data_IF_499971747221
#
_entry.id   IF_499971747221
#
_cell.length_a   1.000
_cell.length_b   1.000
_cell.length_c   1.000
_cell.angle_alpha   90.00
_cell.angle_beta   90.00
_cell.angle_gamma   90.00
#
_symmetry.space_group_name_H-M   'P 1'
#
loop_
_entity.id
_entity.type
_entity.pdbx_description
1 polymer ?
#
# COMPACT_ATOMS: atom_id res chain seq x y z
N UNK A 1 -28.51 15.62 -39.77
CA UNK A 1 -27.70 14.70 -38.76
C UNK A 1 -27.98 14.04 -37.92
N UNK A 2 -27.79 12.91 -38.42
CA UNK A 2 -28.29 12.04 -37.05
C UNK A 2 -27.33 11.97 -36.04
N UNK A 3 -28.02 12.46 -34.79
CA UNK A 3 -26.66 12.36 -33.35
C UNK A 3 -26.20 11.17 -32.98
N UNK A 4 -25.30 10.87 -33.05
CA UNK A 4 -25.29 9.80 -32.53
C UNK A 4 -25.74 9.70 -30.92
N UNK A 5 -26.45 8.64 -30.77
CA UNK A 5 -26.85 8.45 -29.35
C UNK A 5 -25.91 7.68 -28.33
N UNK A 6 -24.71 8.90 -27.90
CA UNK A 6 -23.62 8.68 -26.99
C UNK A 6 -23.86 7.62 -26.10
N UNK A 7 -23.13 6.70 -26.07
CA UNK A 7 -23.62 5.41 -24.90
C UNK A 7 -23.87 5.70 -23.31
N UNK A 8 -24.45 5.20 -22.42
CA UNK A 8 -24.23 5.70 -21.13
C UNK A 8 -22.90 5.37 -20.20
N UNK A 9 -22.25 4.83 -20.31
CA UNK A 9 -20.59 4.71 -20.49
C UNK A 9 -19.39 6.02 -20.79
N UNK A 10 -20.13 6.56 -21.89
CA UNK A 10 -19.31 8.01 -22.48
C UNK A 10 -20.31 9.11 -21.65
N UNK A 11 -21.51 8.99 -21.78
CA UNK A 11 -22.67 9.85 -21.02
C UNK A 11 -21.46 10.42 -19.44
N UNK A 12 -20.90 9.21 -19.07
CA UNK A 12 -20.65 9.34 -17.89
C UNK A 12 -19.07 9.53 -17.31
N UNK A 13 -18.63 9.42 -18.36
CA UNK A 13 -16.99 9.69 -18.23
C UNK A 13 -17.05 10.96 -18.86
N UNK A 14 -17.41 11.51 -19.67
CA UNK A 14 -17.64 13.03 -20.36
C UNK A 14 -18.40 14.04 -19.01
N UNK A 15 -19.10 13.93 -18.43
CA UNK A 15 -19.38 14.38 -17.13
C UNK A 15 -18.65 14.21 -15.91
N UNK A 16 -17.53 13.15 -15.49
CA UNK A 16 -16.93 12.68 -14.60
C UNK A 16 -15.86 14.32 -15.18
N UNK A 17 -15.24 14.10 -16.48
CA UNK A 17 -14.49 15.07 -17.13
C UNK A 17 -14.05 16.31 -16.84
N UNK A 18 -15.88 16.95 -16.53
CA UNK A 18 -16.10 18.41 -16.05
C UNK A 18 -16.13 18.59 -14.69
N UNK A 19 -15.95 17.24 -13.80
CA UNK A 19 -15.85 17.52 -12.23
C UNK A 19 -14.39 17.94 -12.05
N UNK A 20 -14.26 18.74 -11.71
CA UNK A 20 -12.55 19.55 -11.31
C UNK A 20 -12.10 18.57 -10.44
N UNK A 21 -13.27 18.37 -9.52
CA UNK A 21 -13.29 18.20 -7.77
C UNK A 21 -12.61 16.31 -8.07
N UNK A 22 -13.08 15.49 -9.10
CA UNK A 22 -13.24 14.17 -9.36
C UNK A 22 -12.26 13.80 -10.05
N UNK A 23 -11.32 15.06 -10.75
CA UNK A 23 -10.58 14.86 -11.85
C UNK A 23 -8.94 15.26 -10.94
N UNK A 24 -8.88 16.09 -10.24
CA UNK A 24 -7.96 16.25 -9.42
C UNK A 24 -7.75 15.16 -8.44
N UNK A 25 -8.92 14.33 -7.56
CA UNK A 25 -8.85 13.28 -6.93
C UNK A 25 -8.12 12.07 -7.52
N UNK A 26 -8.98 12.14 -8.62
CA UNK A 26 -7.97 10.68 -9.57
C UNK A 26 -6.92 10.76 -10.35
N UNK A 27 -6.35 11.71 -10.22
CA UNK A 27 -5.13 12.48 -10.70
C UNK A 27 -3.97 11.87 -9.05
N UNK A 28 -4.83 12.05 -8.34
CA UNK A 28 -3.68 12.12 -6.54
C UNK A 28 -3.69 10.64 -6.56
N UNK A 29 -5.10 9.89 -6.61
CA UNK A 29 -5.06 8.37 -6.18
C UNK A 29 -3.76 7.49 -7.50
N UNK A 30 -3.65 8.28 -8.70
CA UNK A 30 -2.57 7.76 -10.00
C UNK A 30 -1.24 7.98 -9.44
N UNK A 31 -1.27 8.93 -8.94
CA UNK A 31 -0.16 9.76 -8.17
C UNK A 31 0.12 8.67 -7.12
N UNK A 32 -0.57 8.63 -6.24
CA UNK A 32 -0.24 7.86 -5.19
C UNK A 32 0.08 6.29 -5.08
N UNK A 33 -0.47 5.53 -6.71
CA UNK A 33 -0.75 4.50 -7.13
C UNK A 33 0.74 4.31 -7.83
N UNK A 34 1.41 5.24 -8.73
CA UNK A 34 2.74 5.36 -8.95
C UNK A 34 3.64 5.13 -7.96
N UNK A 35 3.69 6.39 -6.98
CA UNK A 35 4.31 6.18 -6.07
C UNK A 35 4.45 5.00 -5.35
N UNK A 36 3.28 4.41 -4.93
CA UNK A 36 3.27 2.82 -4.45
C UNK A 36 3.82 1.50 -5.23
N UNK A 37 4.10 2.10 -6.52
CA UNK A 37 4.62 0.78 -7.12
C UNK A 37 5.97 1.47 -7.45
N UNK A 38 6.67 2.48 -7.15
CA UNK A 38 7.48 2.86 -7.60
C UNK A 38 8.46 2.88 -6.21
N UNK A 39 8.04 2.86 -5.20
CA UNK A 39 8.68 3.09 -3.84
C UNK A 39 10.04 3.00 -4.01
N UNK A 40 10.71 1.84 -3.84
CA UNK A 40 11.42 1.49 -4.01
C UNK A 40 12.52 1.96 -4.70
N UNK A 41 12.72 1.89 -6.04
CA UNK A 41 13.65 2.98 -6.94
C UNK A 41 13.63 4.62 -6.64
N UNK A 42 12.44 4.80 -5.94
CA UNK A 42 12.29 6.10 -5.56
C UNK A 42 12.45 6.45 -3.90
N UNK A 43 13.29 5.44 -3.05
CA UNK A 43 13.67 5.13 -1.97
C UNK A 43 15.16 5.53 -2.06
N UNK A 44 15.91 6.56 -1.28
CA UNK A 44 17.18 7.15 -0.42
C UNK A 44 17.62 5.42 -0.05
N UNK A 45 16.88 5.03 0.83
CA UNK A 45 17.02 3.56 1.55
C UNK A 45 15.85 2.68 0.91
N UNK A 46 16.93 2.24 -0.02
CA UNK A 46 15.91 1.11 -1.06
C UNK A 46 16.14 -0.55 -0.55
N UNK A 47 16.48 -0.79 0.49
CA UNK A 47 16.59 -2.08 1.51
C UNK A 47 14.84 -2.58 1.74
N UNK A 48 15.02 -3.95 1.95
CA UNK A 48 13.38 -4.33 2.31
C UNK A 48 12.85 -3.38 3.34
N UNK A 49 11.53 -2.99 3.60
CA UNK A 49 10.91 -2.22 4.63
C UNK A 49 11.98 -0.61 4.95
N UNK A 50 12.78 0.16 3.81
CA UNK A 50 13.43 0.88 4.51
C UNK A 50 14.36 0.66 5.94
N UNK A 51 14.41 -0.65 6.10
CA UNK A 51 14.98 -1.09 7.32
C UNK A 51 16.18 -0.47 7.87
N UNK A 52 17.09 -0.22 7.09
CA UNK A 52 18.20 0.16 7.89
C UNK A 52 18.65 1.25 9.16
N UNK A 53 19.18 0.64 9.91
CA UNK A 53 18.55 1.15 11.28
C UNK A 53 20.03 1.50 11.56
N UNK A 54 19.99 2.85 12.45
CA UNK A 54 21.21 3.66 12.70
C UNK A 54 21.42 4.73 14.35
N UNK A 55 21.03 3.72 15.08
CA UNK A 55 21.05 4.60 16.57
C UNK A 55 21.75 5.61 17.04
N UNK A 56 22.81 5.21 16.27
CA UNK A 56 23.75 6.52 16.54
C UNK A 56 23.53 7.87 15.80
N UNK A 57 22.40 7.98 15.09
CA UNK A 57 22.01 9.47 14.49
C UNK A 57 20.39 9.08 14.33
N UNK A 58 19.97 9.03 15.26
CA UNK A 58 18.37 8.70 16.27
C UNK A 58 17.89 10.03 15.36
N UNK A 59 16.82 10.55 15.70
CA UNK A 59 16.17 11.90 15.58
C UNK A 59 16.71 13.01 15.44
N UNK A 60 17.49 12.69 14.00
CA UNK A 60 18.17 14.01 13.74
C UNK A 60 17.36 14.71 12.51
N UNK A 61 17.18 16.13 12.38
CA UNK A 61 16.08 17.28 12.02
C UNK A 61 16.43 17.09 10.46
N UNK A 62 15.40 17.07 9.36
CA UNK A 62 15.34 17.38 7.99
C UNK A 62 16.86 17.87 7.24
N UNK A 63 17.48 17.44 5.98
CA UNK A 63 18.76 18.10 5.57
C UNK A 63 20.13 17.58 6.49
N UNK A 64 19.79 16.33 7.51
CA UNK A 64 20.55 15.85 8.16
C UNK A 64 21.76 15.52 7.13
N UNK A 65 23.33 15.47 6.92
CA UNK A 65 24.47 14.84 6.32
C UNK A 65 24.95 14.23 7.19
N UNK A 66 25.71 13.03 6.46
CA UNK A 66 26.58 12.19 7.23
C UNK A 66 27.28 11.43 6.34
N UNK A 67 28.67 10.94 6.30
CA UNK A 67 29.33 10.15 5.39
C UNK A 67 28.70 8.74 6.22
N UNK A 68 28.78 7.74 5.57
CA UNK A 68 28.23 6.27 5.58
C UNK A 68 29.41 5.32 5.15
N UNK A 69 29.77 4.54 5.97
CA UNK A 69 30.56 3.64 5.23
C UNK A 69 29.80 2.52 4.98
N UNK A 70 30.16 1.85 3.40
CA UNK A 70 29.09 0.63 3.30
C UNK A 70 29.98 -0.74 3.39
N UNK A 71 29.97 -1.65 4.53
CA UNK A 71 30.33 -2.97 4.21
C UNK A 71 30.01 -3.67 3.23
N UNK A 72 30.62 -4.14 1.91
CA UNK A 72 29.70 -5.15 1.66
C UNK A 72 29.11 -6.18 1.75
N UNK A 73 28.27 -6.52 1.23
CA UNK A 73 27.87 -7.96 1.95
C UNK A 73 28.66 -9.10 1.18
N UNK A 74 28.52 -10.45 1.70
CA UNK A 74 29.58 -11.17 1.06
C UNK A 74 28.77 -11.76 0.35
N UNK A 75 27.24 -11.99 0.55
CA UNK A 75 26.36 -13.13 -0.46
C UNK A 75 25.71 -12.31 -1.36
N UNK A 76 26.05 -11.91 -2.40
CA UNK A 76 25.09 -11.69 -3.47
C UNK A 76 24.25 -12.29 -3.77
N UNK A 77 22.66 -12.08 -3.82
CA UNK A 77 21.72 -12.53 -4.27
C UNK A 77 21.47 -12.10 -5.50
N UNK A 78 21.13 -12.82 -6.70
CA UNK A 78 20.57 -11.73 -8.21
C UNK A 78 19.46 -11.77 -7.93
N UNK A 79 18.73 -10.71 -7.92
CA UNK A 79 17.55 -9.75 -7.46
C UNK A 79 17.49 -9.31 -9.35
N UNK A 80 16.25 -9.96 -9.31
CA UNK A 80 15.30 -9.33 -11.27
C UNK A 80 14.87 -8.34 -10.86
N UNK A 81 14.63 -7.60 -11.56
CA UNK A 81 13.79 -6.12 -11.75
C UNK A 81 12.64 -6.04 -11.34
N UNK A 82 11.78 -7.11 -11.46
CA UNK A 82 10.46 -7.56 -10.36
C UNK A 82 10.75 -7.47 -8.81
N UNK A 83 11.58 -8.68 -8.14
CA UNK A 83 12.04 -8.54 -7.22
C UNK A 83 12.52 -7.55 -6.46
N UNK A 84 13.37 -6.51 -7.25
CA UNK A 84 13.24 -5.63 -6.15
C UNK A 84 12.41 -4.39 -6.71
N UNK A 85 11.02 -4.12 -7.74
CA UNK A 85 10.58 -3.53 -7.36
C UNK A 85 9.21 -4.11 -6.31
N UNK A 86 9.21 -5.23 -5.70
CA UNK A 86 8.78 -5.97 -5.07
C UNK A 86 9.05 -6.06 -3.78
N UNK A 87 9.82 -6.16 -3.36
CA UNK A 87 10.80 -6.28 -2.14
C UNK A 87 12.27 -5.54 -1.55
N UNK A 88 12.54 -4.53 -2.64
CA UNK A 88 13.52 -3.61 -2.51
C UNK A 88 15.24 -4.72 -2.99
N UNK A 89 16.33 -4.05 -2.28
CA UNK A 89 17.42 -4.49 -2.41
C UNK A 89 17.43 -4.95 -1.36
N UNK A 90 17.91 -6.52 -1.63
CA UNK A 90 18.18 -7.80 -0.65
C UNK A 90 19.62 -7.66 -0.27
N UNK A 91 20.51 -7.25 -1.23
CA UNK A 91 22.03 -7.50 -1.20
C UNK A 91 22.72 -5.66 -0.38
N UNK A 92 21.89 -5.14 0.49
CA UNK A 92 22.68 -3.58 1.10
C UNK A 92 23.47 -4.77 2.08
N UNK A 93 24.81 -3.79 2.08
CA UNK A 93 25.73 -4.24 2.86
C UNK A 93 25.51 -2.95 4.34
N UNK A 94 26.05 -3.71 5.22
CA UNK A 94 25.85 -3.12 6.45
C UNK A 94 26.62 -1.66 6.26
N UNK A 95 25.57 -0.07 6.63
CA UNK A 95 25.94 1.02 6.13
C UNK A 95 26.38 1.61 7.80
N UNK A 96 27.43 1.99 7.84
CA UNK A 96 27.81 2.68 9.10
C UNK A 96 28.18 4.21 9.70
N UNK A 97 27.84 4.76 10.61
CA UNK A 97 27.53 6.26 10.24
C UNK A 97 28.80 6.42 11.09
N UNK A 98 30.02 7.68 10.53
CA UNK A 98 31.28 8.06 10.39
C UNK A 98 31.14 9.06 10.25
N UNK A 99 32.02 9.42 11.21
CA UNK A 99 32.94 10.84 11.47
C UNK A 99 34.00 11.38 10.27
N UNK A 100 34.54 10.36 10.89
CA UNK A 100 36.42 10.53 10.18
C UNK A 100 36.77 8.99 9.86
N UNK A 101 37.72 8.95 9.04
CA UNK A 101 38.53 7.59 8.27
C UNK A 101 40.04 7.65 8.51
N UNK A 102 40.61 6.93 9.04
CA UNK A 102 42.50 7.01 8.48
C UNK A 102 42.80 5.73 8.06
N UNK A 103 43.60 5.65 6.91
CA UNK A 103 44.46 4.43 6.60
C UNK A 103 45.31 4.08 7.54
N UNK A 104 45.80 3.22 7.86
CA UNK A 104 46.62 2.79 8.65
C UNK A 104 47.59 1.39 8.11
N UNK A 105 48.46 0.86 7.32
CA UNK A 105 49.08 0.62 6.81
C UNK A 105 47.79 -0.81 6.18
N UNK A 106 47.54 -2.11 6.76
CA UNK A 106 46.18 -2.73 6.01
C UNK A 106 45.13 -2.69 6.53
N UNK A 107 44.84 -1.74 7.41
CA UNK A 107 43.98 -1.55 8.24
C UNK A 107 42.92 0.05 7.79
N UNK A 108 41.87 0.00 7.52
CA UNK A 108 40.89 1.28 7.55
C UNK A 108 40.20 1.41 8.98
N UNK A 109 41.11 2.22 10.00
CA UNK A 109 40.53 2.80 11.00
C UNK A 109 39.11 3.90 11.08
N UNK A 110 38.23 3.72 11.22
CA UNK A 110 36.96 4.57 11.26
C UNK A 110 36.41 5.04 12.76
N UNK A 111 36.38 6.48 12.59
CA UNK A 111 35.69 6.78 13.89
C UNK A 111 34.67 6.90 13.53
N UNK A 112 33.04 6.04 14.46
CA UNK A 112 31.86 6.40 14.35
C UNK A 112 31.05 7.71 15.11
N UNK A 113 29.87 7.90 14.86
CA UNK A 113 29.40 9.13 15.03
C UNK A 113 29.14 9.04 16.37
N UNK A 114 28.56 7.62 17.18
CA UNK A 114 28.49 8.22 18.56
C UNK A 114 29.69 7.11 19.61
N UNK A 115 30.78 6.67 18.85
CA UNK A 115 31.43 5.71 19.49
C UNK A 115 32.89 6.41 19.41
N UNK A 116 33.56 6.76 20.40
CA UNK A 116 34.98 7.68 20.64
C UNK A 116 36.25 6.66 20.21
N UNK A 117 35.89 5.44 19.87
CA UNK A 117 36.70 4.69 19.43
C UNK A 117 36.98 4.29 17.92
N UNK A 118 38.29 4.41 18.06
CA UNK A 118 38.57 3.85 16.36
C UNK A 118 38.17 2.53 16.08
N UNK A 119 37.18 1.99 15.07
CA UNK A 119 37.04 0.57 14.90
C UNK A 119 38.25 0.30 13.76
N UNK A 120 38.55 -1.00 14.04
CA UNK A 120 40.23 -0.86 12.56
C UNK A 120 39.38 -1.87 11.74
N UNK A 121 39.10 -2.65 10.70
CA UNK A 121 38.52 -3.14 9.85
C UNK A 121 39.61 -3.33 8.43
N UNK A 122 40.10 -5.00 8.31
CA UNK A 122 41.31 -4.94 7.08
C UNK A 122 40.37 -4.24 5.60
N UNK A 123 41.57 -3.23 4.96
CA UNK A 123 41.59 -2.39 4.12
C UNK A 123 41.08 -4.16 2.52
N UNK A 124 41.29 -5.29 3.07
CA UNK A 124 40.90 -6.01 2.22
C UNK A 124 39.59 -6.41 1.55
N UNK A 125 38.78 -6.22 2.50
CA UNK A 125 37.23 -5.95 2.84
C UNK A 125 36.70 -4.86 1.88
N UNK A 126 37.46 -4.13 1.60
CA UNK A 126 37.15 -3.30 0.65
C UNK A 126 37.88 -3.00 -0.70
N UNK A 127 38.75 -4.27 -1.19
CA UNK A 127 39.63 -4.18 -2.31
C UNK A 127 40.27 -2.93 -2.63
N UNK A 128 41.26 -2.45 -1.25
CA UNK A 128 41.87 -1.65 -0.96
C UNK A 128 41.27 -0.13 -1.28
N UNK A 129 40.41 -0.39 -1.91
CA UNK A 129 39.94 1.08 -1.97
C UNK A 129 38.99 1.80 -1.45
N UNK A 130 38.75 2.08 -0.07
CA UNK A 130 38.01 2.40 1.15
C UNK A 130 37.34 3.76 0.49
N UNK A 131 37.77 4.53 -0.20
CA UNK A 131 36.81 6.02 -0.72
C UNK A 131 35.51 5.28 -1.41
N UNK A 132 36.00 4.22 -2.36
CA UNK A 132 34.56 3.65 -2.93
C UNK A 132 33.36 3.60 -2.11
N UNK A 133 33.62 2.88 -1.01
CA UNK A 133 32.33 2.52 0.36
C UNK A 133 31.95 3.27 0.82
N UNK A 134 33.00 4.63 0.83
CA UNK A 134 32.68 6.19 1.74
C UNK A 134 31.80 6.95 1.28
N UNK A 135 30.57 7.49 1.16
CA UNK A 135 29.47 8.20 0.16
C UNK A 135 28.63 9.20 1.77
N UNK A 136 28.57 10.50 1.40
CA UNK A 136 27.94 11.60 2.01
C UNK A 136 26.67 11.05 1.74
N UNK A 137 25.61 11.19 2.70
CA UNK A 137 24.43 10.58 2.48
C UNK A 137 23.84 11.74 3.07
N UNK A 138 22.76 12.55 2.80
CA UNK A 138 21.84 13.50 2.92
C UNK A 138 20.25 12.62 3.33
N UNK A 139 20.16 12.89 4.91
CA UNK A 139 18.87 12.76 4.95
C UNK A 139 17.63 13.71 4.86
N UNK A 140 17.30 13.39 3.52
CA UNK A 140 15.75 15.15 3.22
C UNK A 140 14.96 15.21 4.49
N UNK A 141 14.27 13.97 5.06
CA UNK A 141 13.51 14.59 6.24
C UNK A 141 13.85 14.47 7.77
N UNK A 142 15.07 13.82 7.57
CA UNK A 142 15.91 13.62 8.90
C UNK A 142 15.67 12.18 8.96
N UNK A 143 16.14 11.60 10.43
CA UNK A 143 15.81 9.85 10.68
C UNK A 143 14.67 10.08 12.25
N UNK A 144 14.35 8.63 11.91
CA UNK A 144 13.32 8.63 13.06
C UNK A 144 14.49 8.24 14.38
N UNK A 145 13.16 7.92 15.25
CA UNK A 145 13.90 7.34 16.55
C UNK A 145 14.48 5.63 16.49
N UNK A 146 15.11 5.13 15.50
CA UNK A 146 15.64 4.32 14.98
C UNK A 146 16.77 4.43 14.44
N UNK A 147 16.95 5.61 13.87
CA UNK A 147 18.10 6.11 13.11
C UNK A 147 17.85 6.04 11.19
N UNK A 148 16.71 5.67 11.70
CA UNK A 148 16.41 5.02 9.69
C UNK A 148 15.96 6.38 8.89
N UNK A 149 15.91 6.35 7.73
CA UNK A 149 15.41 7.40 6.71
C UNK A 149 13.78 7.53 6.62
N UNK A 150 13.57 8.74 7.33
CA UNK A 150 12.26 9.29 7.29
C UNK A 150 11.60 8.95 5.71
N UNK A 151 12.00 9.20 4.68
CA UNK A 151 11.36 9.49 3.38
C UNK A 151 11.41 8.50 2.98
N UNK A 152 12.48 7.79 2.76
CA UNK A 152 11.71 6.27 2.59
C UNK A 152 11.19 5.30 3.13
N UNK A 153 10.90 5.42 4.18
CA UNK A 153 9.67 4.94 5.18
C UNK A 153 8.44 5.54 4.74
N UNK A 154 8.11 6.84 4.12
CA UNK A 154 7.25 7.27 3.88
C UNK A 154 6.92 6.71 3.01
N UNK A 155 7.95 6.20 1.43
CA UNK A 155 6.97 6.10 0.44
C UNK A 155 6.75 4.40 0.48
N UNK A 156 7.78 4.06 1.41
CA UNK A 156 7.40 2.30 1.50
C UNK A 156 5.99 2.21 2.61
N UNK A 157 5.56 3.20 2.96
CA UNK A 157 4.40 3.21 3.66
C UNK A 157 3.29 3.50 2.89
N UNK A 158 3.63 4.40 2.18
CA UNK A 158 2.44 4.79 0.82
C UNK A 158 2.33 3.51 0.12
N UNK A 159 2.99 2.63 -0.42
CA UNK A 159 2.90 1.15 -0.58
C UNK A 159 1.97 0.46 -0.01
N UNK A 160 2.46 0.21 1.55
CA UNK A 160 1.84 -0.82 2.23
C UNK A 160 0.28 -0.09 2.44
N UNK A 161 -0.40 1.59 2.64
CA UNK A 161 -1.44 2.17 2.83
C UNK A 161 -1.78 1.94 1.65
N UNK A 162 -1.85 1.69 0.63
CA UNK A 162 -2.36 1.96 -1.13
C UNK A 162 -2.67 0.57 -1.24
N UNK A 163 -2.00 -0.52 -1.08
CA UNK A 163 -2.26 -1.74 -0.93
C UNK A 163 -3.24 -2.33 0.14
N UNK A 164 -3.50 -2.00 1.51
CA UNK A 164 -4.65 -2.07 2.42
C UNK A 164 -5.55 -1.88 1.85
N UNK A 165 -5.92 -0.47 1.32
CA UNK A 165 -7.14 -0.05 0.45
C UNK A 165 -7.48 -0.31 -0.78
N UNK A 166 -6.45 -0.91 -1.35
CA UNK A 166 -7.12 -1.47 -2.44
C UNK A 166 -7.34 -2.73 -2.37
N UNK A 167 -6.90 -3.57 -1.85
CA UNK A 167 -6.97 -5.06 -1.45
C UNK A 167 -8.63 -5.38 -0.51
N UNK A 168 -8.60 -4.39 0.51
CA UNK A 168 -9.79 -4.22 1.42
C UNK A 168 -10.98 -3.60 0.70
N UNK A 169 -11.32 -2.72 -0.40
CA UNK A 169 -11.89 -2.19 -1.30
C UNK A 169 -12.44 -3.27 -2.13
N UNK A 170 -11.48 -3.81 -2.59
CA UNK A 170 -11.96 -4.86 -3.71
C UNK A 170 -13.05 -6.21 -3.24
N UNK A 171 -12.53 -6.75 -1.81
CA UNK A 171 -12.98 -7.50 -0.97
C UNK A 171 -14.31 -7.17 -0.91
N UNK A 172 -14.45 -5.87 -0.35
CA UNK A 172 -16.03 -5.08 0.31
C UNK A 172 -16.72 -5.31 -0.68
N UNK A 173 -16.44 -4.83 -2.14
CA UNK A 173 -17.30 -4.29 -2.94
C UNK A 173 -17.86 -5.77 -3.83
N UNK A 174 -16.79 -6.88 -3.93
CA UNK A 174 -17.35 -8.11 -4.22
C UNK A 174 -18.49 -8.85 -3.27
N UNK A 175 -18.44 -8.69 -2.02
CA UNK A 175 -19.26 -9.32 -1.19
C UNK A 175 -20.38 -8.43 -0.83
N UNK A 176 -20.07 -7.27 -0.93
CA UNK A 176 -20.92 -6.01 -0.53
C UNK A 176 -22.37 -6.19 -1.96
N UNK A 177 -21.31 -5.76 -2.92
CA UNK A 177 -22.40 -5.82 -4.23
C UNK A 177 -22.99 -7.07 -4.23
N UNK A 178 -22.41 -8.60 -4.47
CA UNK A 178 -23.39 -9.60 -4.37
C UNK A 178 -24.67 -9.74 -3.52
N UNK A 179 -24.28 -9.22 -2.29
CA UNK A 179 -24.70 -9.38 -1.26
C UNK A 179 -26.08 -8.66 -1.33
N UNK A 180 -25.73 -7.35 -1.69
CA UNK A 180 -26.11 -6.58 -2.02
C UNK A 180 -28.17 -6.42 -2.99
N UNK A 181 -27.03 -7.09 -3.95
CA UNK A 181 -27.77 -7.25 -5.57
C UNK A 181 -28.97 -8.70 -4.80
N UNK A 182 -28.30 -9.30 -4.62
CA UNK A 182 -29.31 -10.62 -4.00
C UNK A 182 -30.28 -9.70 -3.02
N UNK A 183 -29.83 -9.45 -2.06
CA UNK A 183 -30.83 -8.68 -1.19
C UNK A 183 -32.05 -7.81 -1.76
N UNK A 184 -31.85 -6.92 -2.74
CA UNK A 184 -32.60 -6.08 -3.44
C UNK A 184 -33.61 -6.39 -4.27
N UNK A 185 -32.68 -7.38 -5.09
CA UNK A 185 -33.64 -7.97 -6.16
C UNK A 185 -34.68 -8.98 -5.60
N UNK A 186 -34.19 -10.17 -4.94
CA UNK A 186 -35.37 -11.16 -4.22
C UNK A 186 -36.31 -10.41 -3.24
N UNK A 187 -35.76 -9.72 -2.45
CA UNK A 187 -36.90 -9.13 -1.67
C UNK A 187 -37.30 -10.06 -0.53
N UNK A 188 -38.31 -9.84 0.39
CA UNK A 188 -38.96 -10.86 1.57
C UNK A 188 -37.70 -11.78 2.17
N UNK A 189 -38.04 -13.25 2.58
CA UNK A 189 -36.91 -13.83 3.40
C UNK A 189 -35.88 -13.88 3.40
N UNK A 190 -35.28 -13.81 1.92
CA UNK A 190 -33.86 -13.50 1.46
C UNK A 190 -32.82 -12.30 1.92
N UNK A 191 -33.64 -11.07 1.82
CA UNK A 191 -33.88 -9.96 1.98
C UNK A 191 -33.78 -9.27 3.46
N UNK A 192 -34.59 -10.31 4.06
CA UNK A 192 -34.40 -10.11 5.82
C UNK A 192 -33.23 -11.15 6.56
N UNK A 193 -32.81 -11.87 6.03
CA UNK A 193 -31.78 -12.84 6.55
C UNK A 193 -30.38 -11.96 6.21
N UNK A 194 -30.20 -11.60 4.38
CA UNK A 194 -29.15 -10.21 4.24
C UNK A 194 -28.91 -9.22 5.42
N UNK A 195 -30.32 -8.61 5.71
CA UNK A 195 -29.72 -7.55 6.58
C UNK A 195 -30.13 -7.70 8.27
N UNK A 196 -30.50 -8.65 8.59
CA UNK A 196 -30.36 -9.24 9.82
C UNK A 196 -28.68 -9.59 9.69
N UNK A 197 -27.99 -10.14 8.75
CA UNK A 197 -26.13 -10.31 9.04
C UNK A 197 -25.77 -8.79 8.78
N UNK A 198 -26.07 -8.10 7.97
CA UNK A 198 -25.56 -7.20 7.54
C UNK A 198 -26.13 -6.16 9.45
N UNK A 199 -26.81 -5.91 10.08
CA UNK A 199 -27.05 -5.70 11.59
C UNK A 199 -26.78 -6.16 12.53
N UNK A 200 -26.37 -7.44 12.38
CA UNK A 200 -25.45 -7.95 13.08
C UNK A 200 -23.84 -7.57 13.54
N UNK A 201 -23.47 -7.58 12.10
CA UNK A 201 -22.18 -6.93 11.95
C UNK A 201 -21.69 -5.66 11.94
N UNK A 202 -22.79 -4.68 11.93
CA UNK A 202 -22.77 -3.16 12.49
C UNK A 202 -22.98 -3.10 14.04
N UNK A 203 -23.53 -3.94 14.67
CA UNK A 203 -23.57 -3.63 16.07
C UNK A 203 -22.48 -3.94 16.84
N UNK A 204 -21.33 -4.74 15.95
CA UNK A 204 -20.05 -4.91 16.30
C UNK A 204 -19.17 -3.36 16.11
N UNK A 205 -18.45 -2.79 17.20
CA UNK A 205 -17.31 -1.64 16.54
C UNK A 205 -16.29 -2.15 15.74
N UNK A 206 -16.49 -1.58 14.40
CA UNK A 206 -15.67 -2.26 13.66
C UNK A 206 -14.25 -2.12 13.48
N UNK A 207 -13.48 -1.44 14.60
CA UNK A 207 -12.39 -1.53 15.25
C UNK A 207 -11.89 -2.56 15.70
N UNK A 208 -13.04 -2.93 16.90
CA UNK A 208 -13.22 -4.55 17.42
C UNK A 208 -13.16 -5.93 16.46
N UNK A 209 -13.97 -5.33 15.35
CA UNK A 209 -14.34 -6.76 14.45
C UNK A 209 -12.77 -6.73 13.98
N UNK A 210 -12.31 -5.59 13.16
CA UNK A 210 -10.93 -6.01 12.38
C UNK A 210 -10.00 -6.47 13.61
N UNK A 211 -9.99 -5.88 14.52
CA UNK A 211 -8.85 -6.54 15.39
C UNK A 211 -9.05 -8.14 15.36
N UNK A 212 -10.25 -8.97 16.21
CA UNK A 212 -11.13 -9.98 16.01
C UNK A 212 -10.39 -10.88 14.59
N UNK A 213 -11.04 -10.47 13.61
CA UNK A 213 -10.81 -11.18 12.48
C UNK A 213 -8.78 -11.43 12.47
N UNK A 214 -8.27 -10.16 12.62
CA UNK A 214 -7.12 -10.49 12.37
C UNK A 214 -6.27 -11.54 13.67
N UNK A 215 -6.49 -11.30 14.67
CA UNK A 215 -5.85 -11.79 15.96
C UNK A 215 -6.39 -13.85 15.68
N UNK A 216 -7.50 -13.86 14.89
CA UNK A 216 -8.13 -15.12 14.71
C UNK A 216 -7.54 -15.78 13.46
N UNK A 217 -6.86 -15.09 12.38
CA UNK A 217 -6.12 -15.29 11.07
C UNK A 217 -4.86 -15.56 11.68
N UNK A 218 -4.13 -15.19 12.58
CA UNK A 218 -2.84 -14.65 12.69
C UNK A 218 -2.08 -13.66 12.45
N UNK A 219 -0.84 -13.96 12.78
CA UNK A 219 -0.38 -12.11 13.12
C UNK A 219 0.50 -12.00 11.19
N UNK A 220 0.16 -11.26 10.60
CA UNK A 220 0.68 -10.72 9.07
C UNK A 220 -0.35 -9.84 8.75
N UNK A 221 0.59 -9.17 7.69
CA UNK A 221 0.10 -7.95 6.70
C UNK A 221 -1.22 -8.48 6.00
N UNK A 222 -1.27 -9.33 5.26
CA UNK A 222 -2.55 -10.18 4.47
C UNK A 222 -3.82 -9.81 5.35
N UNK A 223 -3.55 -10.68 6.52
CA UNK A 223 -4.42 -10.57 7.88
C UNK A 223 -5.21 -9.57 8.19
N UNK A 224 -4.73 -8.51 8.11
CA UNK A 224 -5.25 -7.05 8.00
C UNK A 224 -6.11 -6.53 6.83
N UNK A 225 -5.50 -7.05 5.82
CA UNK A 225 -6.13 -6.54 4.52
C UNK A 225 -7.73 -7.55 4.09
N UNK A 226 -7.41 -8.58 4.76
CA UNK A 226 -8.86 -9.77 4.62
C UNK A 226 -9.40 -9.06 5.75
N UNK A 227 -9.32 -8.85 6.72
CA UNK A 227 -10.32 -8.52 7.98
C UNK A 227 -10.53 -6.77 7.40
N UNK A 228 -10.00 -5.75 7.19
CA UNK A 228 -10.70 -4.65 6.92
C UNK A 228 -11.75 -5.32 5.86
N UNK A 229 -11.17 -5.95 4.25
CA UNK A 229 -12.10 -6.26 3.19
C UNK A 229 -13.69 -6.66 3.89
N UNK A 230 -13.33 -7.94 5.12
CA UNK A 230 -14.36 -8.53 5.24
C UNK A 230 -15.45 -7.52 6.41
N UNK A 231 -14.54 -6.41 6.92
CA UNK A 231 -15.59 -5.64 7.50
C UNK A 231 -16.61 -4.64 6.98
N UNK A 232 -16.13 -3.78 6.17
CA UNK A 232 -16.55 -3.05 5.21
C UNK A 232 -17.41 -3.30 4.00
N UNK A 233 -17.84 -4.92 4.18
CA UNK A 233 -18.78 -4.85 2.62
C UNK A 233 -19.61 -4.86 2.96
N UNK A 234 -20.36 -4.86 4.41
CA UNK A 234 -21.62 -4.20 5.01
C UNK A 234 -22.45 -2.68 4.23
N UNK A 235 -21.39 -1.89 4.49
CA UNK A 235 -21.68 -0.72 3.98
C UNK A 235 -22.14 -0.46 2.36
N UNK A 236 -20.86 -1.16 1.56
CA UNK A 236 -21.29 -1.47 0.05
C UNK A 236 -22.52 -2.19 -0.24
N UNK A 237 -22.80 -3.38 0.78
CA UNK A 237 -24.24 -3.90 0.31
C UNK A 237 -25.84 -3.35 0.84
N UNK A 238 -25.43 -2.07 1.43
CA UNK A 238 -26.62 -1.59 1.87
C UNK A 238 -27.14 -0.64 1.18
N UNK A 239 -25.66 -0.09 0.31
CA UNK A 239 -26.08 1.16 -0.78
C UNK A 239 -26.37 0.04 -2.16
N UNK A 240 -25.93 -0.68 -2.31
CA UNK A 240 -26.14 -1.51 -3.86
C UNK A 240 -27.49 -2.19 -3.23
N UNK A 241 -28.01 -2.66 -2.53
CA UNK A 241 -29.81 -2.86 -1.89
C UNK A 241 -30.32 -1.68 -2.36
N UNK A 242 -30.01 -0.60 -1.42
CA UNK A 242 -31.27 0.51 -2.06
C UNK A 242 -31.39 0.73 -3.28
N UNK A 243 -29.82 0.51 -3.95
CA UNK A 243 -29.99 1.23 -5.59
C UNK A 243 -30.52 -0.39 -6.42
N UNK A 244 -30.58 -1.39 -6.25
CA UNK A 244 -31.05 -2.50 -6.93
C UNK A 244 -32.93 -2.57 -6.57
N UNK A 245 -33.40 -1.97 -5.13
CA UNK A 245 -34.52 -2.12 -4.84
C UNK A 245 -35.04 -1.05 -6.19
N UNK A 246 -34.59 0.39 -6.21
CA UNK A 246 -35.09 1.58 -7.11
C UNK A 246 -34.96 0.90 -8.47
N UNK A 247 -34.04 0.14 -9.06
CA UNK A 247 -33.85 -0.07 -10.36
C UNK A 247 -35.19 -1.11 -10.61
N UNK A 248 -35.33 -2.20 -10.02
CA UNK A 248 -36.43 -3.27 -9.98
C UNK A 248 -37.58 -2.34 -10.14
N UNK A 249 -38.12 -1.03 -10.04
CA UNK A 249 -39.11 -0.47 -10.68
C UNK A 249 -39.05 0.08 -11.57
N UNK A 250 -38.25 -0.42 -12.20
CA UNK A 250 -38.02 0.74 -13.78
C UNK A 250 -38.78 -0.08 -14.84
N UNK A 251 -39.11 0.42 -16.00
CA UNK A 251 -40.51 0.37 -16.76
C UNK A 251 -39.52 -1.36 -17.96
N UNK A 252 -38.12 -1.07 -17.80
CA UNK A 252 -36.94 -2.07 -18.40
C UNK A 252 -37.19 -3.16 -17.42
N UNK A 253 -36.86 -2.99 -16.58
CA UNK A 253 -37.14 -4.58 -15.85
C UNK A 253 -38.31 -5.16 -15.97
N UNK A 254 -39.28 -4.33 -16.04
CA UNK A 254 -40.64 -5.07 -15.95
C UNK A 254 -41.12 -5.67 -17.46
N UNK A 255 -40.24 -5.02 -18.16
CA UNK A 255 -40.42 -5.18 -19.22
C UNK A 255 -39.60 -6.91 -19.93
N UNK A 256 -38.12 -6.66 -19.50
CA UNK A 256 -37.47 -7.94 -19.77
C UNK A 256 -37.90 -8.99 -18.41
N UNK A 257 -39.08 -9.40 -17.51
CA UNK A 257 -39.63 -9.79 -16.97
C UNK A 257 -41.09 -10.77 -17.80
N UNK A 258 -41.53 -9.60 -18.41
CA UNK A 258 -42.49 -9.59 -19.38
C UNK A 258 -41.97 -11.05 -20.76
N UNK A 259 -40.95 -10.28 -20.95
CA UNK A 259 -39.43 -11.09 -22.04
C UNK A 259 -39.61 -12.60 -21.65
N UNK A 260 -39.41 -12.90 -20.57
CA UNK A 260 -39.42 -14.25 -19.94
C UNK A 260 -37.50 -14.03 -19.21
N UNK A 261 -37.07 -12.82 -19.33
CA UNK A 261 -35.48 -13.30 -19.06
C UNK A 261 -35.62 -13.76 -17.46
N UNK A 262 -34.38 -14.69 -17.09
CA UNK A 262 -34.47 -14.95 -15.75
C UNK A 262 -33.66 -14.33 -15.22
N UNK A 263 -34.24 -14.22 -13.33
CA UNK A 263 -34.07 -13.05 -12.34
C UNK A 263 -32.61 -12.71 -12.72
N UNK A 264 -31.37 -14.51 -12.39
CA UNK A 264 -30.10 -13.87 -12.73
C UNK A 264 -29.46 -13.12 -13.85
N UNK A 265 -29.98 -12.86 -14.95
CA UNK A 265 -29.57 -12.14 -15.86
C UNK A 265 -30.23 -10.95 -16.11
N UNK A 266 -31.66 -10.57 -15.25
CA UNK A 266 -32.20 -9.34 -15.08
C UNK A 266 -30.69 -8.89 -14.05
N UNK A 267 -31.07 -9.42 -12.74
CA UNK A 267 -29.86 -8.98 -11.48
C UNK A 267 -28.73 -8.53 -12.50
N UNK A 268 -27.80 -9.71 -12.83
CA UNK A 268 -25.94 -9.58 -13.18
C UNK A 268 -26.01 -9.30 -14.75
N UNK A 269 -26.93 -8.54 -15.66
CA UNK A 269 -26.40 -8.29 -16.63
C UNK A 269 -27.43 -7.32 -17.75
#
# INVERSE_FOLDING_TARGET
>A
MLQQSKSLSQLAFQKFKQNKVGMISLCFILFCGFVAIFCYPLAPDNSNFANQMHLEIHSKPPGFKVNMLTIPSTIKKETSLFDFLLHGNKNTGTEIPIISYKINGKNLEVKQYADALLKASPLAIFNNKPDTYIKEKTFHFGTDKYGRDLLSRLLIGTRISFSIGFIAVFISLFIGVFMGAIGGYFSGKIDTLIMWVINITWSIPTLLLVIAITLALGKGVWQVFIAVGLTMWVEVARVVRGQVITMKQQQYVEAAKALGFSDFRITFR
#
